data_IF_803821408483
#
_entry.id   IF_803821408483
#
_cell.length_a   1.000
_cell.length_b   1.000
_cell.length_c   1.000
_cell.angle_alpha   90.00
_cell.angle_beta   90.00
_cell.angle_gamma   90.00
#
_symmetry.space_group_name_H-M   'P 1'
#
loop_
_entity.id
_entity.type
_entity.pdbx_description
1 polymer ?
#
# COMPACT_ATOMS: atom_id res chain seq x y z
N UNK A 1 -16.86 36.64 -81.72
CA UNK A 1 -16.39 37.69 -80.94
C UNK A 1 -15.69 36.43 -79.71
N UNK A 2 -14.46 36.67 -79.70
CA UNK A 2 -13.58 35.21 -78.73
C UNK A 2 -14.11 36.13 -77.46
N UNK A 3 -14.95 35.86 -76.40
CA UNK A 3 -14.87 36.71 -75.18
C UNK A 3 -13.75 35.75 -74.41
N UNK A 4 -12.58 37.17 -74.49
CA UNK A 4 -11.04 36.38 -74.01
C UNK A 4 -11.64 36.49 -72.14
N UNK A 5 -12.47 35.63 -71.45
CA UNK A 5 -12.44 35.68 -69.97
C UNK A 5 -10.95 34.69 -69.94
N UNK A 6 -9.87 35.44 -68.96
CA UNK A 6 -8.57 35.11 -68.69
C UNK A 6 -9.16 34.44 -67.26
N UNK A 7 -10.25 34.74 -66.49
CA UNK A 7 -10.51 34.17 -65.20
C UNK A 7 -10.85 33.27 -64.98
N UNK A 8 -10.13 32.03 -65.27
CA UNK A 8 -10.27 30.60 -64.65
C UNK A 8 -11.32 30.51 -63.61
N UNK A 9 -12.24 30.16 -63.12
CA UNK A 9 -13.20 29.74 -62.23
C UNK A 9 -12.20 29.45 -60.87
N UNK A 10 -12.18 29.71 -60.00
CA UNK A 10 -11.33 28.43 -58.71
C UNK A 10 -12.12 27.41 -58.92
N UNK A 11 -11.61 26.38 -58.90
CA UNK A 11 -12.37 24.86 -58.76
C UNK A 11 -12.29 24.85 -56.70
N UNK A 12 -13.50 25.24 -56.48
CA UNK A 12 -13.62 25.60 -55.18
C UNK A 12 -14.05 24.08 -54.31
N UNK A 13 -13.27 23.12 -55.73
CA UNK A 13 -13.87 21.22 -55.01
C UNK A 13 -12.79 20.05 -54.75
N UNK A 14 -11.66 21.47 -55.59
CA UNK A 14 -10.34 20.74 -55.76
C UNK A 14 -9.36 22.05 -54.73
N UNK A 15 -8.76 20.77 -53.27
CA UNK A 15 -7.34 21.94 -53.07
C UNK A 15 -6.32 21.64 -54.19
N UNK A 16 -6.02 22.85 -54.23
CA UNK A 16 -4.64 22.94 -55.24
C UNK A 16 -3.48 23.16 -54.38
N UNK A 17 -2.64 22.81 -54.72
CA UNK A 17 -1.03 22.55 -53.97
C UNK A 17 -0.78 24.05 -53.97
N UNK A 18 -1.36 24.94 -52.71
CA UNK A 18 0.00 25.85 -51.52
C UNK A 18 -1.38 26.77 -51.40
N UNK A 19 -2.37 26.20 -51.87
CA UNK A 19 -3.75 27.71 -51.41
C UNK A 19 -4.34 27.75 -50.03
N UNK A 20 -3.82 26.31 -49.19
CA UNK A 20 -4.02 26.39 -47.96
C UNK A 20 -2.92 25.79 -46.51
N UNK A 21 -2.79 25.88 -45.77
CA UNK A 21 -2.24 25.33 -44.90
C UNK A 21 -1.98 24.24 -44.81
N UNK A 22 -0.79 23.45 -45.30
CA UNK A 22 -0.64 21.96 -45.95
C UNK A 22 0.09 21.78 -44.23
N UNK A 23 -1.26 20.93 -43.96
CA UNK A 23 -0.48 20.38 -42.39
C UNK A 23 0.66 19.27 -42.77
N UNK A 24 1.92 19.75 -42.79
CA UNK A 24 2.70 18.39 -42.58
C UNK A 24 3.28 17.92 -41.45
N UNK A 25 2.49 17.75 -40.55
CA UNK A 25 2.37 17.44 -39.42
C UNK A 25 1.41 16.89 -38.43
N UNK A 26 1.03 15.51 -38.77
CA UNK A 26 0.16 15.05 -37.30
C UNK A 26 0.58 14.89 -36.08
N UNK A 27 -0.11 15.19 -35.05
CA UNK A 27 0.33 15.08 -33.88
C UNK A 27 -0.75 13.77 -33.43
N UNK A 28 0.64 12.81 -33.15
CA UNK A 28 -0.22 11.98 -32.46
C UNK A 28 -0.01 11.78 -30.77
N UNK A 29 -1.61 12.05 -30.57
CA UNK A 29 -1.79 11.48 -29.14
C UNK A 29 -0.80 10.36 -28.89
N UNK A 30 -0.47 10.57 -27.47
CA UNK A 30 0.48 9.82 -26.91
C UNK A 30 0.27 9.09 -25.89
N UNK A 31 -0.86 8.51 -25.10
CA UNK A 31 -0.97 8.01 -23.42
C UNK A 31 0.14 7.86 -22.83
N UNK A 32 0.62 8.75 -21.98
CA UNK A 32 1.74 8.89 -20.90
C UNK A 32 0.93 7.88 -19.65
N UNK A 33 2.04 7.18 -18.97
CA UNK A 33 1.28 6.95 -17.54
C UNK A 33 0.89 8.21 -16.66
N UNK A 34 0.16 8.42 -15.80
CA UNK A 34 0.21 9.97 -14.97
C UNK A 34 1.55 9.34 -13.82
N UNK A 35 2.08 10.35 -13.39
CA UNK A 35 3.42 10.22 -13.03
C UNK A 35 3.25 9.13 -11.77
N UNK A 36 1.75 10.29 -10.98
CA UNK A 36 1.23 9.55 -9.58
C UNK A 36 1.12 7.68 -9.49
N UNK A 37 0.70 7.52 -10.57
CA UNK A 37 0.12 5.95 -10.87
C UNK A 37 1.78 5.52 -11.25
N UNK A 38 2.33 6.17 -11.98
CA UNK A 38 3.78 5.72 -12.52
C UNK A 38 4.53 5.23 -10.74
N UNK A 39 4.54 6.23 -10.05
CA UNK A 39 5.37 5.96 -8.62
C UNK A 39 4.58 5.34 -7.73
N UNK A 40 3.70 4.60 -7.97
CA UNK A 40 2.47 4.09 -7.17
C UNK A 40 3.27 2.46 -7.25
N UNK A 41 4.26 1.87 -6.07
CA UNK A 41 4.52 0.37 -5.89
C UNK A 41 3.34 -0.43 -5.81
N UNK A 42 1.72 -0.42 -5.98
CA UNK A 42 1.19 -0.71 -5.65
C UNK A 42 0.23 -1.01 -6.93
N UNK A 43 0.72 -0.17 -7.85
CA UNK A 43 0.36 -0.14 -9.35
C UNK A 43 -1.32 0.50 -10.14
N UNK A 44 -1.80 1.08 -8.36
CA UNK A 44 -2.95 1.68 -8.70
C UNK A 44 -3.38 2.66 -9.72
N UNK A 45 -4.03 2.48 -10.17
CA UNK A 45 -5.01 3.82 -11.34
C UNK A 45 -5.93 4.81 -10.25
N UNK A 46 -4.60 5.85 -9.96
CA UNK A 46 -4.59 7.08 -9.56
C UNK A 46 -5.62 7.42 -10.15
N UNK A 47 -5.37 8.37 -10.99
CA UNK A 47 -6.36 9.01 -11.81
C UNK A 47 -7.57 8.56 -12.41
N UNK A 48 -7.43 7.35 -12.59
CA UNK A 48 -8.98 6.67 -12.50
C UNK A 48 -10.13 6.60 -11.25
N UNK A 49 -9.84 6.65 -10.31
CA UNK A 49 -10.32 6.06 -8.98
C UNK A 49 -10.50 7.45 -8.28
N UNK A 50 -9.65 8.55 -8.96
CA UNK A 50 -9.30 10.25 -8.26
C UNK A 50 -10.92 10.53 -9.52
N UNK A 51 -10.64 10.68 -10.48
CA UNK A 51 -11.94 11.19 -11.03
C UNK A 51 -13.19 10.45 -10.55
N UNK A 52 -13.40 9.06 -10.52
CA UNK A 52 -14.87 8.67 -9.77
C UNK A 52 -14.89 9.44 -8.20
N UNK A 53 -13.75 9.95 -7.71
CA UNK A 53 -14.20 10.18 -6.35
C UNK A 53 -14.52 11.84 -6.63
N UNK A 54 -14.27 12.49 -7.60
CA UNK A 54 -14.40 13.47 -8.26
C UNK A 54 -15.50 14.04 -8.19
N UNK A 55 -16.50 13.35 -9.58
CA UNK A 55 -17.43 13.13 -9.16
C UNK A 55 -18.55 12.67 -8.36
N UNK A 56 -18.21 12.60 -7.39
CA UNK A 56 -18.91 11.54 -6.00
C UNK A 56 -19.11 10.50 -6.49
N UNK A 57 -18.64 9.47 -7.20
CA UNK A 57 -19.26 8.50 -7.49
C UNK A 57 -18.47 6.99 -6.54
N UNK A 58 -18.48 7.94 -5.38
CA UNK A 58 -17.26 7.13 -4.32
C UNK A 58 -17.37 5.68 -4.00
N UNK A 59 -18.27 4.84 -4.41
CA UNK A 59 -18.58 3.39 -4.31
C UNK A 59 -17.66 2.98 -5.40
N UNK A 60 -18.01 3.81 -7.05
CA UNK A 60 -17.15 3.15 -7.59
C UNK A 60 -15.67 3.88 -7.72
N UNK A 61 -15.19 4.51 -7.40
CA UNK A 61 -13.94 5.16 -6.85
C UNK A 61 -12.77 4.03 -6.13
N UNK A 62 -14.13 3.15 -4.79
CA UNK A 62 -13.38 2.43 -4.37
C UNK A 62 -13.01 0.72 -4.87
N UNK A 63 -14.19 0.49 -5.75
CA UNK A 63 -13.74 -0.16 -6.68
C UNK A 63 -13.27 -0.42 -7.69
N UNK A 64 -12.30 0.83 -7.99
CA UNK A 64 -11.63 0.68 -9.50
C UNK A 64 -10.42 0.60 -8.22
N UNK A 65 -10.16 1.02 -7.41
CA UNK A 65 -8.57 1.44 -6.11
C UNK A 65 -8.52 0.35 -5.96
N UNK A 66 -9.56 -0.51 -5.59
CA UNK A 66 -9.36 -2.14 -5.11
C UNK A 66 -8.52 -3.36 -5.78
N UNK A 67 -8.88 -2.73 -7.19
CA UNK A 67 -8.62 -3.94 -8.25
C UNK A 67 -7.06 -3.74 -8.03
N UNK A 68 -6.23 -3.34 -7.42
CA UNK A 68 -4.80 -2.96 -7.10
C UNK A 68 -4.20 -3.43 -5.68
N UNK A 69 -5.28 -2.35 -4.77
CA UNK A 69 -4.73 -2.86 -3.69
C UNK A 69 -6.06 -3.05 -2.74
N UNK A 70 -6.29 -4.11 -1.45
CA UNK A 70 -7.55 -4.58 -0.86
C UNK A 70 -7.37 -4.17 0.47
N UNK A 71 -6.15 -3.33 0.89
CA UNK A 71 -6.89 -2.59 2.05
C UNK A 71 -6.21 -0.70 2.16
N UNK A 72 -7.37 -0.42 1.41
CA UNK A 72 -6.91 1.12 1.45
C UNK A 72 -7.31 2.29 2.74
N UNK A 73 -7.92 1.89 3.85
CA UNK A 73 -8.16 2.13 4.50
C UNK A 73 -6.91 2.20 5.50
N UNK A 74 -6.36 1.19 5.67
CA UNK A 74 -4.69 0.64 6.08
C UNK A 74 -3.53 1.63 5.46
N UNK A 75 -3.80 1.43 4.31
CA UNK A 75 -3.04 1.97 3.24
C UNK A 75 -2.69 3.49 3.25
N UNK A 76 -3.80 4.04 2.86
CA UNK A 76 -4.31 5.29 3.21
C UNK A 76 -3.31 5.92 4.68
N UNK A 77 -2.94 5.27 5.51
CA UNK A 77 -2.68 6.01 6.85
C UNK A 77 -1.17 5.75 6.66
N UNK A 78 -0.83 4.77 6.26
CA UNK A 78 0.73 4.35 6.79
C UNK A 78 1.75 4.76 5.40
N UNK A 79 1.09 4.55 4.04
CA UNK A 79 1.72 4.46 2.79
C UNK A 79 2.84 5.91 3.03
N UNK A 80 3.80 5.82 2.30
CA UNK A 80 5.09 7.12 2.10
C UNK A 80 4.55 7.69 0.89
N UNK A 81 3.07 7.72 0.45
CA UNK A 81 2.79 8.38 -0.58
C UNK A 81 3.72 9.16 -1.89
N UNK A 82 4.37 8.16 -2.30
CA UNK A 82 5.25 8.05 -3.15
C UNK A 82 4.97 9.33 -4.61
N UNK A 83 3.35 8.89 -5.17
CA UNK A 83 2.66 9.31 -5.97
C UNK A 83 2.32 10.95 -5.93
N UNK A 84 2.87 11.37 -4.12
CA UNK A 84 2.51 12.68 -4.14
C UNK A 84 3.82 13.65 -4.36
N UNK A 85 5.26 13.02 -4.36
CA UNK A 85 6.70 13.19 -4.27
C UNK A 85 6.56 13.37 -6.00
N UNK A 86 5.98 12.98 -6.73
CA UNK A 86 6.03 13.33 -8.24
C UNK A 86 4.91 14.06 -8.95
N UNK A 87 3.73 14.74 -7.95
CA UNK A 87 2.56 14.57 -8.36
C UNK A 87 2.76 16.18 -9.16
N UNK A 88 2.35 15.98 -10.71
CA UNK A 88 2.74 17.11 -11.75
C UNK A 88 1.76 18.68 -11.01
N UNK A 89 0.77 18.61 -10.05
CA UNK A 89 -0.20 19.96 -9.44
C UNK A 89 0.99 20.39 -8.70
N UNK A 90 2.23 20.10 -8.02
CA UNK A 90 3.25 20.63 -7.11
C UNK A 90 3.66 21.70 -7.87
N UNK A 91 3.65 21.67 -9.41
CA UNK A 91 4.13 22.66 -10.14
C UNK A 91 3.41 23.89 -10.32
N UNK A 92 2.25 24.00 -10.12
CA UNK A 92 0.96 25.09 -9.83
C UNK A 92 0.65 25.49 -8.47
N UNK A 93 -0.01 24.59 -7.82
CA UNK A 93 0.29 24.77 -6.07
C UNK A 93 0.64 23.92 -4.88
N UNK A 94 0.28 22.61 -4.93
CA UNK A 94 0.23 21.64 -3.98
C UNK A 94 -0.28 20.36 -4.32
N UNK A 95 0.87 19.14 -3.90
CA UNK A 95 0.48 17.56 -4.41
C UNK A 95 -0.66 17.41 -4.15
N UNK A 96 -1.72 16.89 -4.73
CA UNK A 96 -2.66 16.37 -4.43
C UNK A 96 -2.70 15.35 -3.25
N UNK A 97 -3.27 15.49 -2.26
CA UNK A 97 -3.38 15.01 -1.32
C UNK A 97 -4.37 13.30 -1.31
N UNK A 98 -3.31 12.25 -1.93
CA UNK A 98 -3.84 10.80 -2.85
C UNK A 98 -4.10 10.13 -1.44
N UNK A 99 -3.27 9.72 -0.81
CA UNK A 99 -3.22 9.25 0.36
C UNK A 99 -4.27 9.27 1.63
N UNK A 100 -4.83 10.97 1.43
CA UNK A 100 -5.85 11.23 2.31
C UNK A 100 -7.46 10.64 1.57
N UNK A 101 -7.66 10.73 0.23
CA UNK A 101 -8.74 10.37 -0.38
C UNK A 101 -8.66 8.47 -0.26
N UNK A 102 -7.56 8.07 -0.57
CA UNK A 102 -7.82 6.95 -0.43
C UNK A 102 -7.91 6.14 1.16
N UNK A 103 -7.41 7.17 2.13
CA UNK A 103 -8.02 6.68 3.44
C UNK A 103 -9.87 6.88 3.10
N UNK A 104 -10.13 7.80 3.05
CA UNK A 104 -11.46 8.15 2.97
C UNK A 104 -12.25 7.34 2.02
N UNK A 105 -11.82 7.03 1.15
CA UNK A 105 -12.43 6.00 0.31
C UNK A 105 -12.64 4.37 1.20
N UNK A 106 -11.40 3.64 1.72
CA UNK A 106 -11.14 2.46 2.61
C UNK A 106 -12.36 3.40 4.11
N UNK A 107 -12.24 3.83 4.34
CA UNK A 107 -13.24 4.28 5.69
C UNK A 107 -14.97 4.04 5.28
N UNK A 108 -14.74 4.60 4.34
CA UNK A 108 -16.38 4.79 3.70
C UNK A 108 -16.89 3.68 3.47
N UNK A 109 -15.56 2.96 3.06
CA UNK A 109 -16.31 1.22 2.42
C UNK A 109 -16.43 0.56 3.50
N UNK A 110 -15.59 0.88 4.56
CA UNK A 110 -16.01 0.11 5.91
C UNK A 110 -17.43 0.61 6.56
N UNK A 111 -17.48 1.38 6.56
CA UNK A 111 -19.16 2.37 7.32
C UNK A 111 -19.96 2.01 6.57
N UNK A 112 -20.39 2.05 4.88
CA UNK A 112 -21.22 1.26 3.95
C UNK A 112 -21.43 0.07 4.25
N UNK A 113 -20.17 -0.58 4.50
CA UNK A 113 -20.61 -2.06 4.24
C UNK A 113 -20.19 -2.82 3.02
N UNK A 114 -19.45 -1.92 1.81
CA UNK A 114 -19.35 -2.34 0.82
C UNK A 114 -17.99 -3.86 0.37
N UNK A 115 -18.34 -4.71 -0.24
CA UNK A 115 -18.00 -6.07 -0.53
C UNK A 115 -17.03 -6.43 -1.78
N UNK A 116 -16.26 -6.84 -1.52
CA UNK A 116 -15.69 -7.66 -2.78
C UNK A 116 -16.74 -8.33 -3.58
N UNK A 117 -16.13 -8.22 -5.08
CA UNK A 117 -16.91 -9.17 -6.17
C UNK A 117 -16.18 -10.40 -5.96
N UNK A 118 -17.10 -11.53 -5.31
CA UNK A 118 -16.65 -13.24 -5.81
C UNK A 118 -16.13 -13.16 -7.18
N UNK A 119 -15.81 -14.01 -7.42
CA UNK A 119 -14.86 -15.18 -8.42
C UNK A 119 -16.58 -15.50 -9.12
N UNK A 120 -16.28 -15.59 -9.98
CA UNK A 120 -17.94 -15.87 -10.93
C UNK A 120 -17.14 -17.27 -10.52
N UNK A 121 -16.40 -18.26 -10.88
CA UNK A 121 -16.29 -19.76 -11.24
C UNK A 121 -14.66 -20.03 -10.35
N UNK A 122 -14.93 -21.13 -9.94
CA UNK A 122 -13.47 -22.15 -9.10
C UNK A 122 -12.53 -22.65 -10.31
N UNK A 123 -11.29 -22.36 -10.00
CA UNK A 123 -10.17 -22.53 -10.65
C UNK A 123 -10.05 -24.18 -10.34
N UNK A 124 -10.45 -24.44 -8.96
CA UNK A 124 -9.86 -26.03 -8.70
C UNK A 124 -9.03 -25.90 -8.30
N UNK A 125 -8.15 -24.99 -8.39
CA UNK A 125 -6.82 -25.00 -7.14
C UNK A 125 -7.08 -24.43 -6.31
N UNK A 126 -6.60 -24.93 -4.91
CA UNK A 126 -5.79 -24.68 -3.65
C UNK A 126 -4.19 -24.19 -3.47
N UNK A 127 -4.21 -23.01 -2.77
CA UNK A 127 -3.15 -22.21 -2.62
C UNK A 127 -2.93 -22.12 -1.34
N UNK A 128 -2.06 -22.42 -0.93
CA UNK A 128 -1.18 -21.94 1.02
C UNK A 128 -0.53 -20.84 0.66
N UNK A 129 -1.08 -20.12 1.99
CA UNK A 129 0.02 -18.76 2.13
C UNK A 129 0.40 -19.19 3.56
N UNK A 130 1.61 -18.80 3.92
CA UNK A 130 2.46 -18.93 4.65
C UNK A 130 2.79 -17.27 5.72
N UNK A 131 2.16 -16.86 6.50
CA UNK A 131 1.93 -15.38 7.25
C UNK A 131 1.18 -14.58 6.90
N UNK A 132 -0.25 -14.24 7.29
CA UNK A 132 -0.98 -12.98 7.09
C UNK A 132 -0.84 -11.60 7.28
N UNK A 133 0.84 -11.53 7.04
CA UNK A 133 0.97 -9.84 6.86
C UNK A 133 0.13 -9.20 5.51
N UNK A 134 0.96 -7.92 5.41
CA UNK A 134 0.42 -7.71 3.97
C UNK A 134 0.63 -7.71 3.23
N UNK A 135 1.91 -8.69 2.40
CA UNK A 135 1.90 -9.29 1.31
C UNK A 135 0.70 -10.49 1.25
N UNK A 136 1.04 -11.51 2.35
CA UNK A 136 0.09 -12.71 2.47
C UNK A 136 -1.23 -12.20 2.11
N UNK A 137 -1.79 -11.09 3.04
CA UNK A 137 -3.25 -10.78 2.55
C UNK A 137 -3.33 -10.21 1.21
N UNK A 138 -2.66 -9.43 0.39
CA UNK A 138 -2.63 -8.78 -0.83
C UNK A 138 -2.79 -10.29 -1.85
N UNK A 139 -1.88 -11.07 -1.36
CA UNK A 139 -1.44 -12.04 -2.58
C UNK A 139 -2.99 -13.30 -2.27
N UNK A 140 -3.61 -12.82 -1.20
CA UNK A 140 -4.75 -13.96 -0.77
C UNK A 140 -5.91 -13.40 -1.52
N UNK A 141 -6.28 -12.22 -1.71
CA UNK A 141 -7.09 -11.53 -2.49
C UNK A 141 -7.26 -11.45 -3.63
N UNK A 142 -5.94 -11.35 -4.23
CA UNK A 142 -5.88 -11.43 -5.84
C UNK A 142 -6.20 -13.29 -6.38
N UNK A 143 -5.52 -14.31 -5.38
CA UNK A 143 -5.66 -15.34 -5.67
C UNK A 143 -7.02 -15.60 -5.20
N UNK A 144 -8.19 -15.19 -4.23
CA UNK A 144 -9.48 -15.38 -4.50
C UNK A 144 -9.79 -14.80 -5.41
N UNK A 145 -9.73 -13.38 -5.84
CA UNK A 145 -10.51 -12.78 -7.44
C UNK A 145 -10.51 -13.84 -8.62
N UNK A 146 -9.18 -14.86 -8.49
CA UNK A 146 -9.10 -15.91 -9.88
C UNK A 146 -9.95 -17.06 -9.76
N UNK A 147 -10.64 -17.33 -8.45
CA UNK A 147 -11.06 -18.08 -8.04
C UNK A 147 -10.63 -19.14 -7.82
N UNK A 148 -9.20 -18.95 -7.30
CA UNK A 148 -8.96 -20.27 -5.92
C UNK A 148 -9.61 -20.13 -4.76
N UNK A 149 -9.26 -21.32 -4.06
CA UNK A 149 -9.20 -21.74 -2.85
C UNK A 149 -8.14 -21.52 -2.06
N UNK A 150 -8.22 -20.44 -1.29
CA UNK A 150 -6.98 -19.68 -0.81
C UNK A 150 -7.10 -20.46 1.17
N UNK A 151 -5.85 -20.63 1.19
CA UNK A 151 -6.06 -20.41 3.07
C UNK A 151 -4.41 -20.38 3.55
N UNK A 152 -4.54 -19.35 4.53
CA UNK A 152 -3.47 -18.23 5.20
C UNK A 152 -3.08 -19.02 6.56
N UNK A 153 -2.11 -19.73 6.57
CA UNK A 153 -1.61 -20.03 7.95
C UNK A 153 -0.17 -19.86 8.50
N UNK A 154 -0.92 -18.58 9.70
CA UNK A 154 -0.22 -17.43 10.58
C UNK A 154 0.57 -18.00 11.76
N UNK A 155 1.19 -17.87 11.77
CA UNK A 155 1.81 -18.00 13.40
C UNK A 155 1.66 -17.43 14.38
N UNK A 156 0.95 -16.36 14.28
CA UNK A 156 0.91 -15.77 15.54
C UNK A 156 -1.34 -15.25 16.05
N UNK A 157 -1.20 -14.92 16.75
CA UNK A 157 -2.81 -14.70 17.34
C UNK A 157 -3.75 -14.23 16.62
N UNK A 158 -3.70 -13.10 15.53
CA UNK A 158 -3.85 -12.77 14.78
C UNK A 158 -3.37 -11.85 13.32
N UNK A 159 -3.93 -11.61 12.48
CA UNK A 159 -3.67 -11.14 11.24
C UNK A 159 -3.34 -10.07 11.01
N UNK A 160 -2.83 -9.61 10.26
CA UNK A 160 -1.91 -8.41 9.94
C UNK A 160 -0.58 -7.98 9.79
N UNK A 161 0.43 -9.57 10.76
CA UNK A 161 1.79 -9.27 10.56
C UNK A 161 2.32 -7.80 11.41
N UNK A 162 3.32 -7.02 10.41
CA UNK A 162 3.95 -5.96 11.01
C UNK A 162 3.33 -5.11 11.07
N UNK A 163 1.71 -5.12 9.91
CA UNK A 163 0.55 -3.85 10.47
C UNK A 163 0.21 -4.03 11.86
N UNK A 164 0.23 -5.08 12.71
CA UNK A 164 -0.76 -5.15 13.49
C UNK A 164 -0.03 -4.86 14.43
N UNK A 165 1.94 -5.61 14.82
CA UNK A 165 2.92 -5.64 15.69
C UNK A 165 3.62 -4.56 15.17
N UNK A 166 4.07 -3.81 14.38
CA UNK A 166 4.96 -3.22 14.49
C UNK A 166 4.78 -1.74 14.46
N UNK A 167 3.60 -1.54 13.76
CA UNK A 167 3.06 0.25 13.59
C UNK A 167 2.17 0.53 14.86
N UNK A 168 2.73 1.79 15.72
CA UNK A 168 2.20 1.78 16.59
C UNK A 168 0.57 1.90 16.36
N UNK A 169 -0.39 1.71 17.20
CA UNK A 169 -1.91 2.14 17.04
C UNK A 169 -2.74 3.52 16.53
N UNK A 170 -1.78 4.25 17.15
CA UNK A 170 -2.40 5.63 17.16
C UNK A 170 -2.17 6.27 15.46
N UNK A 171 -1.02 5.35 14.41
CA UNK A 171 -1.22 5.23 12.89
C UNK A 171 -1.54 4.40 12.71
N UNK A 172 -1.73 3.32 13.72
CA UNK A 172 -2.36 1.90 12.32
C UNK A 172 -3.70 1.39 13.15
N UNK A 173 -4.96 2.17 13.34
CA UNK A 173 -5.96 1.22 14.29
C UNK A 173 -6.27 0.35 13.96
N UNK A 174 -6.23 -0.53 15.06
CA UNK A 174 -6.67 -1.98 14.97
C UNK A 174 -7.75 -2.33 14.75
N UNK A 175 -9.09 -1.32 14.95
CA UNK A 175 -10.27 -1.64 14.41
C UNK A 175 -10.71 -1.77 12.54
N UNK A 176 -10.04 -0.70 11.84
CA UNK A 176 -9.99 -0.60 10.71
C UNK A 176 -8.54 -1.84 10.13
N UNK A 177 -7.62 -1.86 10.88
CA UNK A 177 -7.19 -2.98 10.38
C UNK A 177 -7.29 -4.29 10.50
N UNK A 178 -8.43 -4.74 11.43
CA UNK A 178 -9.46 -5.80 11.28
C UNK A 178 -10.43 -6.07 10.44
N UNK A 179 -11.49 -4.89 10.26
CA UNK A 179 -12.18 -4.77 9.36
C UNK A 179 -11.95 -4.91 7.81
N UNK A 180 -10.97 -4.77 7.65
CA UNK A 180 -10.08 -4.57 6.32
C UNK A 180 -10.07 -6.33 5.89
N UNK A 181 -8.98 -6.66 6.95
CA UNK A 181 -8.85 -8.36 6.96
C UNK A 181 -10.05 -9.41 7.00
N UNK A 182 -11.16 -8.23 7.69
CA UNK A 182 -12.49 -9.35 7.88
C UNK A 182 -13.37 -9.56 6.33
N UNK A 183 -12.52 -8.70 5.51
CA UNK A 183 -13.98 -7.93 4.35
C UNK A 183 -12.56 -9.50 2.97
N UNK A 184 -11.58 -9.68 3.35
CA UNK A 184 -10.59 -10.52 2.82
C UNK A 184 -11.06 -11.77 3.26
N UNK A 185 -11.54 -12.16 4.04
CA UNK A 185 -12.23 -13.26 4.56
C UNK A 185 -13.61 -13.78 3.80
N UNK A 186 -14.43 -12.65 3.80
CA UNK A 186 -15.54 -12.83 3.29
C UNK A 186 -15.80 -13.05 1.94
N UNK A 187 -14.41 -12.65 1.35
CA UNK A 187 -14.58 -12.93 -0.03
C UNK A 187 -14.11 -14.75 -0.31
N UNK A 188 -13.78 -14.81 0.87
CA UNK A 188 -13.79 -16.68 0.86
C UNK A 188 -12.36 -17.09 1.55
N UNK A 189 -11.49 -16.34 1.60
CA UNK A 189 -9.84 -16.96 2.53
C UNK A 189 -9.87 -16.97 3.83
N UNK A 190 -9.47 -18.35 3.66
CA UNK A 190 -9.60 -19.32 5.11
C UNK A 190 -8.65 -18.38 5.42
N UNK A 191 -8.85 -18.15 7.16
CA UNK A 191 -7.30 -17.43 7.72
C UNK A 191 -7.08 -18.24 9.00
N UNK A 192 -6.11 -19.38 9.29
CA UNK A 192 -5.85 -19.96 10.31
C UNK A 192 -4.45 -19.49 11.16
N UNK A 193 -5.27 -18.96 12.44
CA UNK A 193 -3.77 -18.24 13.53
C UNK A 193 -3.82 -19.08 14.28
N UNK A 194 -2.55 -19.32 15.22
CA UNK A 194 -1.78 -19.73 15.81
C UNK A 194 -1.34 -21.23 14.91
N UNK A 195 -1.03 -20.92 14.23
CA UNK A 195 -0.34 -22.62 13.02
C UNK A 195 1.01 -21.45 12.70
N UNK A 196 1.97 -22.22 12.97
CA UNK A 196 3.35 -21.90 12.68
C UNK A 196 3.90 -23.00 11.84
N UNK A 197 4.18 -22.68 10.50
CA UNK A 197 4.65 -23.85 9.45
C UNK A 197 6.14 -24.10 9.64
N UNK A 198 6.54 -25.07 10.15
CA UNK A 198 8.15 -25.56 10.47
C UNK A 198 8.47 -25.96 8.79
N UNK A 199 7.68 -26.54 8.15
CA UNK A 199 8.18 -27.40 6.40
C UNK A 199 7.07 -26.94 6.09
N UNK A 200 7.14 -25.98 4.91
CA UNK A 200 6.34 -26.05 4.27
C UNK A 200 6.15 -26.47 3.00
N UNK A 201 6.74 -27.51 2.69
CA UNK A 201 6.72 -29.11 1.87
C UNK A 201 5.78 -30.20 2.03
N UNK A 202 6.12 -30.25 3.78
CA UNK A 202 5.15 -31.56 4.35
C UNK A 202 3.55 -30.75 4.00
N UNK A 203 3.79 -29.64 4.85
CA UNK A 203 2.73 -28.41 5.25
C UNK A 203 1.92 -28.75 3.57
N UNK A 204 2.21 -28.15 2.69
CA UNK A 204 1.76 -28.16 1.25
C UNK A 204 1.31 -29.78 0.66
N UNK A 205 1.57 -30.71 1.22
CA UNK A 205 1.31 -32.51 1.14
C UNK A 205 0.26 -32.95 1.63
N UNK A 206 0.28 -32.37 2.93
CA UNK A 206 -0.79 -32.53 4.27
C UNK A 206 -1.48 -31.90 3.56
N UNK A 207 -2.35 -30.57 3.49
CA UNK A 207 -3.17 -29.81 2.72
C UNK A 207 -3.78 -30.24 2.04
N UNK A 208 -2.85 -31.04 1.07
CA UNK A 208 -3.29 -30.70 -0.79
C UNK A 208 -3.16 -29.28 -1.56
N UNK A 209 -2.08 -28.63 -1.04
CA UNK A 209 -2.30 -27.37 -1.57
C UNK A 209 -1.72 -27.93 -2.93
N UNK A 210 -1.94 -27.26 -4.41
CA UNK A 210 -1.42 -26.36 -5.86
C UNK A 210 -0.17 -26.06 -5.40
N UNK A 211 -0.36 -25.35 -5.04
CA UNK A 211 1.00 -24.10 -4.79
C UNK A 211 1.24 -23.74 -3.31
N UNK A 212 2.31 -23.15 -2.77
CA UNK A 212 2.72 -22.20 -1.74
C UNK A 212 2.94 -21.17 -2.01
N UNK A 213 2.39 -19.50 -1.02
CA UNK A 213 3.15 -18.34 -1.17
C UNK A 213 3.76 -18.28 0.09
N UNK A 214 5.28 -17.87 0.20
CA UNK A 214 5.97 -17.43 1.18
C UNK A 214 5.87 -16.28 1.68
N UNK A 215 5.31 -15.70 3.01
CA UNK A 215 5.12 -14.43 3.04
C UNK A 215 5.00 -14.18 4.88
N UNK A 216 6.02 -14.96 4.92
CA UNK A 216 6.47 -14.53 6.44
C UNK A 216 7.40 -13.43 7.22
N UNK A 217 7.91 -12.80 6.10
CA UNK A 217 8.23 -11.35 6.31
C UNK A 217 9.97 -11.58 7.34
N UNK A 218 10.32 -10.20 8.08
CA UNK A 218 11.32 -10.40 8.56
C UNK A 218 11.23 -10.17 10.42
N UNK A 219 11.07 -11.52 11.14
CA UNK A 219 10.84 -11.04 12.41
C UNK A 219 12.00 -10.58 13.29
N UNK A 220 13.28 -11.05 13.16
CA UNK A 220 14.45 -10.49 14.00
C UNK A 220 14.77 -9.39 13.22
N UNK A 221 15.05 -9.16 14.79
CA UNK A 221 15.75 -7.28 15.02
C UNK A 221 17.59 -7.24 15.01
N UNK A 222 17.72 -6.38 13.98
CA UNK A 222 19.39 -6.24 13.84
C UNK A 222 19.72 -5.85 14.98
N UNK A 223 20.91 -6.53 15.63
CA UNK A 223 21.32 -6.30 17.01
C UNK A 223 22.87 -5.68 16.59
N UNK A 224 23.06 -4.65 17.36
CA UNK A 224 24.32 -4.26 17.93
C UNK A 224 25.18 -4.68 18.89
N UNK A 225 26.22 -4.35 18.92
CA UNK A 225 27.38 -5.48 20.09
C UNK A 225 27.67 -4.15 20.47
N UNK A 226 26.85 -3.58 22.03
CA UNK A 226 27.36 -2.58 22.17
C UNK A 226 27.66 -3.18 23.49
N UNK A 227 29.22 -2.78 24.22
CA UNK A 227 29.70 -3.44 25.69
C UNK A 227 28.62 -3.11 27.03
N UNK A 228 28.13 -4.29 27.68
CA UNK A 228 27.61 -3.50 28.75
C UNK A 228 27.90 -4.14 29.67
N UNK A 229 28.40 -3.64 30.75
CA UNK A 229 29.02 -4.71 31.72
C UNK A 229 27.84 -5.26 33.22
N UNK A 230 27.07 -3.87 33.54
CA UNK A 230 25.45 -3.37 34.51
C UNK A 230 24.70 -2.59 34.09
N UNK A 231 24.60 -2.17 32.51
CA UNK A 231 23.81 -1.27 32.46
C UNK A 231 22.88 -1.64 32.01
N UNK A 232 21.61 -0.60 31.93
CA UNK A 232 20.17 -1.02 32.20
C UNK A 232 19.53 -2.25 30.91
N UNK A 233 18.05 -2.44 31.05
CA UNK A 233 17.71 -2.91 29.58
C UNK A 233 17.84 -2.51 28.57
N UNK A 234 18.41 -3.26 27.83
CA UNK A 234 18.37 -2.97 26.25
C UNK A 234 16.70 -3.98 25.80
N UNK A 235 16.80 -3.11 25.11
CA UNK A 235 15.65 -3.76 24.06
C UNK A 235 15.35 -3.13 23.16
N UNK A 236 15.49 -4.62 21.96
CA UNK A 236 15.21 -4.37 20.33
C UNK A 236 13.71 -3.49 20.25
N UNK A 237 13.62 -3.02 19.46
CA UNK A 237 13.02 -2.18 18.70
C UNK A 237 11.57 -3.17 18.34
N UNK A 238 11.83 -4.08 17.67
CA UNK A 238 10.41 -4.86 17.44
C UNK A 238 9.91 -5.20 18.57
N UNK A 239 10.65 -5.90 19.51
CA UNK A 239 10.24 -6.17 20.55
C UNK A 239 9.55 -5.42 21.72
N UNK A 240 9.95 -4.23 21.71
CA UNK A 240 9.54 -2.84 22.21
C UNK A 240 8.40 -2.42 21.23
N UNK A 241 7.91 -2.34 20.42
CA UNK A 241 7.38 -1.74 19.71
C UNK A 241 6.06 -2.94 20.08
N UNK A 242 6.18 -4.26 19.45
CA UNK A 242 4.94 -5.40 19.92
C UNK A 242 4.29 -6.04 21.00
N UNK A 243 5.17 -5.49 22.23
CA UNK A 243 4.87 -5.41 23.96
C UNK A 243 4.06 -4.04 23.91
N UNK A 244 4.33 -3.13 23.74
CA UNK A 244 3.36 -1.68 23.68
C UNK A 244 2.30 -1.85 22.96
N UNK A 245 2.05 -2.66 21.94
CA UNK A 245 0.78 -2.61 20.54
C UNK A 245 -0.31 -4.00 21.46
N UNK A 246 0.63 -4.60 22.32
CA UNK A 246 -0.55 -5.55 22.51
C UNK A 246 -0.91 -5.17 24.22
N UNK A 247 -0.72 -3.90 24.28
CA UNK A 247 -0.80 -3.60 25.99
C UNK A 247 0.26 -3.58 26.88
N UNK A 248 1.09 -4.76 26.73
CA UNK A 248 2.20 -5.15 27.71
C UNK A 248 3.80 -4.08 27.81
N UNK A 249 3.53 -2.73 27.86
CA UNK A 249 4.27 -1.84 27.55
C UNK A 249 5.73 -2.14 28.97
N UNK A 250 7.40 -2.61 28.00
CA UNK A 250 8.36 -2.34 29.35
C UNK A 250 8.14 -1.40 30.00
N UNK A 251 9.18 -1.51 31.46
CA UNK A 251 9.02 -0.24 32.11
C UNK A 251 10.17 0.49 31.23
N UNK A 252 10.02 1.80 31.22
CA UNK A 252 11.11 2.88 30.53
C UNK A 252 11.71 3.83 31.76
N UNK A 253 13.46 3.81 31.43
CA UNK A 253 13.57 5.31 32.59
C UNK A 253 13.08 6.68 32.22
N UNK A 254 12.99 7.47 32.57
CA UNK A 254 13.37 8.95 32.65
C UNK A 254 13.99 9.17 31.04
N UNK A 255 14.91 8.55 30.85
CA UNK A 255 15.71 9.19 29.36
C UNK A 255 16.05 7.71 28.28
N UNK A 256 15.22 8.01 27.32
CA UNK A 256 15.20 6.64 26.88
C UNK A 256 16.43 7.12 25.12
N UNK A 257 17.67 5.84 25.09
CA UNK A 257 18.28 6.33 23.83
C UNK A 257 17.83 5.24 22.64
N UNK A 258 17.58 6.02 21.42
CA UNK A 258 17.09 5.25 20.20
C UNK A 258 17.84 4.65 19.29
N UNK A 259 18.38 3.42 18.86
CA UNK A 259 19.88 3.56 18.36
C UNK A 259 19.00 3.07 17.01
N UNK A 260 19.34 4.19 15.57
CA UNK A 260 18.75 4.25 14.61
C UNK A 260 18.00 5.28 13.79
N UNK A 261 17.72 5.39 12.38
CA UNK A 261 17.24 6.63 11.90
C UNK A 261 15.92 6.43 11.12
N UNK A 262 15.68 5.01 10.76
CA UNK A 262 14.52 4.65 10.30
C UNK A 262 12.85 5.01 11.04
N UNK A 263 12.33 4.56 10.07
CA UNK A 263 10.30 4.63 10.47
C UNK A 263 10.42 3.64 12.16
N UNK A 264 10.78 2.87 12.11
CA UNK A 264 10.91 1.70 13.72
C UNK A 264 11.35 2.64 14.67
N UNK A 265 12.96 3.63 14.36
CA UNK A 265 13.09 4.33 15.43
C UNK A 265 12.42 4.93 15.69
N UNK A 266 11.83 6.21 15.02
CA UNK A 266 10.34 7.44 15.00
C UNK A 266 9.49 6.69 15.62
N UNK A 267 9.06 5.47 15.18
CA UNK A 267 7.73 5.07 16.15
C UNK A 267 8.22 4.28 17.27
N UNK A 268 9.28 4.18 17.75
CA UNK A 268 10.11 4.19 18.84
C UNK A 268 9.89 5.34 19.62
N UNK A 269 10.46 6.09 19.46
CA UNK A 269 10.86 7.41 20.07
C UNK A 269 9.63 7.98 20.36
N UNK A 270 8.51 8.01 19.37
CA UNK A 270 7.11 8.61 20.21
C UNK A 270 7.09 7.61 21.39
N UNK A 271 6.46 6.46 20.69
CA UNK A 271 6.38 5.66 21.97
C UNK A 271 6.64 5.56 22.97
N UNK A 272 8.05 5.65 23.29
CA UNK A 272 8.53 5.80 24.65
C UNK A 272 8.05 7.01 25.06
N UNK A 273 7.79 8.28 24.47
CA UNK A 273 7.39 9.76 24.74
C UNK A 273 5.86 9.17 25.04
N UNK A 274 4.93 8.54 24.75
CA UNK A 274 3.90 8.18 25.28
C UNK A 274 3.98 7.32 26.12
N UNK A 275 4.87 6.74 26.88
CA UNK A 275 4.98 5.75 27.69
C UNK A 275 5.19 6.98 29.05
N UNK A 276 5.40 7.99 28.92
CA UNK A 276 5.95 9.05 29.73
C UNK A 276 7.39 9.18 30.13
N UNK A 277 8.55 8.28 29.09
CA UNK A 277 9.79 9.71 28.87
C UNK A 277 10.10 10.82 28.99
N UNK A 278 10.63 11.39 29.96
CA UNK A 278 11.13 12.71 30.13
C UNK A 278 11.96 13.22 28.86
N UNK A 279 12.62 11.92 28.06
CA UNK A 279 13.88 12.61 26.81
C UNK A 279 13.42 11.07 26.03
N UNK A 280 13.73 11.23 24.87
CA UNK A 280 13.95 10.44 24.02
C UNK A 280 15.12 10.62 23.06
N UNK A 281 16.06 10.26 23.40
CA UNK A 281 16.86 10.43 21.84
C UNK A 281 17.44 9.74 21.20
N UNK A 282 17.20 9.94 19.41
CA UNK A 282 17.27 9.15 18.47
C UNK A 282 19.24 9.66 18.31
N UNK A 283 19.60 8.49 18.21
CA UNK A 283 21.29 8.09 17.93
C UNK A 283 21.22 7.38 16.36
N UNK A 284 21.89 8.46 15.26
CA UNK A 284 21.83 7.93 13.84
C UNK A 284 23.46 8.11 13.87
N UNK A 285 23.83 7.15 13.12
CA UNK A 285 25.06 6.77 12.81
C UNK A 285 26.02 7.88 11.60
N UNK A 286 24.85 8.24 10.69
CA UNK A 286 24.71 9.51 9.82
C UNK A 286 24.07 10.54 9.36
N UNK A 287 24.67 11.43 8.74
CA UNK A 287 23.78 12.63 8.83
C UNK A 287 22.15 12.83 9.04
N UNK A 288 21.68 13.95 8.91
CA UNK A 288 20.02 14.43 9.03
C UNK A 288 19.73 13.73 7.28
N UNK A 289 20.53 13.97 6.50
CA UNK A 289 20.12 14.11 5.36
C UNK A 289 19.77 12.78 4.87
N UNK A 290 20.56 12.08 4.92
CA UNK A 290 21.07 10.21 4.86
C UNK A 290 19.66 9.36 5.75
N UNK A 291 18.76 10.46 6.55
CA UNK A 291 17.87 9.73 7.02
C UNK A 291 17.05 8.88 6.56
N UNK A 292 16.89 7.39 6.92
CA UNK A 292 15.46 6.70 6.13
C UNK A 292 14.34 6.77 5.99
N UNK A 293 14.07 7.62 7.06
CA UNK A 293 12.63 7.72 8.01
C UNK A 293 11.85 8.76 7.05
N UNK A 294 10.49 8.81 6.84
CA UNK A 294 9.62 9.86 6.03
C UNK A 294 8.85 10.10 6.93
#
# INVERSE_FOLDING_TARGET
MASSDLTQSADLTGHSHGTGALRTRRPQYVDYLPPCNDACPAGENIQAWLGLAQAGNFEAAWRQLVQDNPMPSIHGRVCYHPCEEVCNRAHTDSAVSIHAIERFLGDMALQKGWQFTKPATASGKRILIVGAGPSGLSAAYHLARLGHAVEIHEAGPVAGGMMHFGIPAYRMPRAELRAEVRRIEELGVKITLNHRVEDVLAEKAAGGFDAVFVAVGAHISKHVDIPHRDAGKFLDAVSFLSSANRGEPPKLGRRVAIYGGGNTAMDAARTAKRLGAEEAMIIYRRDRNSMPAH
#
